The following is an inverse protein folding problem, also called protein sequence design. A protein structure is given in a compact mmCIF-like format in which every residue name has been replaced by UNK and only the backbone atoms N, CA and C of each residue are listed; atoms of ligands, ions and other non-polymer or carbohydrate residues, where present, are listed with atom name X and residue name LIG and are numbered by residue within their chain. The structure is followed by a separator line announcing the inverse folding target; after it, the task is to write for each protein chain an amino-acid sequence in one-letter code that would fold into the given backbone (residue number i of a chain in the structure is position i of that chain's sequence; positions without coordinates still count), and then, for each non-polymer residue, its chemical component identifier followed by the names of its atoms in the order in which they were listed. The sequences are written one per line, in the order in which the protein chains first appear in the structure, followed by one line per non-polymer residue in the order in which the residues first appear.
data_IF_639284532074
#
_entry.id   IF_639284532074
#
_cell.length_a   1.000
_cell.length_b   1.000
_cell.length_c   1.000
_cell.angle_alpha   90.00
_cell.angle_beta   90.00
_cell.angle_gamma   90.00
#
_symmetry.space_group_name_H-M   'P 1'
#
loop_
_entity.id
_entity.type
_entity.pdbx_description
1 polymer ?
#
# COMPACT_ATOMS: atom_id res chain seq x y z
N UNK A 1 11.51 15.39 -11.43
CA UNK A 1 10.79 14.67 -9.76
C UNK A 1 11.85 13.64 -10.98
N UNK A 2 12.73 12.63 -9.43
CA UNK A 2 13.38 12.11 -9.41
C UNK A 2 12.16 10.84 -9.34
N UNK A 3 13.07 9.58 -9.90
CA UNK A 3 12.61 8.02 -10.08
C UNK A 3 12.72 7.34 -9.05
N UNK A 4 11.84 6.45 -8.63
CA UNK A 4 11.84 5.66 -7.38
C UNK A 4 12.14 4.19 -7.98
N UNK A 5 11.37 3.81 -8.82
CA UNK A 5 11.83 2.68 -9.54
C UNK A 5 11.87 2.53 -10.87
N UNK A 6 12.90 1.76 -11.77
CA UNK A 6 13.20 2.02 -13.01
C UNK A 6 12.95 -0.02 -13.17
N UNK A 7 12.35 -0.49 -14.19
CA UNK A 7 12.46 -1.63 -14.84
C UNK A 7 12.94 -1.94 -15.84
N UNK A 8 13.65 -2.64 -16.33
CA UNK A 8 14.11 -3.13 -17.56
C UNK A 8 13.94 -4.46 -18.10
N UNK A 9 12.84 -4.60 -18.99
CA UNK A 9 12.79 -6.08 -19.60
C UNK A 9 12.45 -6.94 -18.42
N UNK A 10 11.39 -6.80 -17.32
CA UNK A 10 11.28 -7.12 -16.35
C UNK A 10 10.34 -8.34 -16.89
N UNK A 11 10.29 -9.69 -16.10
CA UNK A 11 9.76 -11.20 -16.77
C UNK A 11 9.57 -11.91 -15.39
N UNK A 12 7.98 -12.16 -14.89
CA UNK A 12 7.99 -13.45 -14.37
C UNK A 12 7.48 -14.52 -14.19
N UNK A 13 7.58 -15.63 -13.86
CA UNK A 13 7.01 -16.80 -13.85
C UNK A 13 7.13 -17.26 -12.71
N UNK A 14 5.29 -18.10 -12.66
CA UNK A 14 5.13 -18.96 -12.09
C UNK A 14 4.91 -20.10 -11.92
N UNK A 15 5.42 -21.34 -11.56
CA UNK A 15 4.87 -22.67 -12.59
C UNK A 15 4.73 -22.76 -14.25
N UNK A 16 6.16 -22.34 -14.91
CA UNK A 16 6.08 -22.00 -16.20
C UNK A 16 4.91 -21.10 -16.76
N UNK A 17 3.76 -20.02 -16.07
CA UNK A 17 2.97 -19.11 -16.57
C UNK A 17 3.65 -17.86 -16.80
N UNK A 18 3.84 -17.41 -17.61
CA UNK A 18 3.91 -15.99 -17.59
C UNK A 18 3.07 -15.23 -16.99
N UNK A 19 3.58 -14.19 -15.93
CA UNK A 19 2.78 -13.22 -15.37
C UNK A 19 2.79 -12.25 -15.68
N UNK A 20 4.13 -12.03 -15.61
CA UNK A 20 4.75 -10.48 -15.90
C UNK A 20 5.21 -10.65 -17.49
N UNK A 21 5.79 -10.38 -18.42
CA UNK A 21 6.43 -10.08 -19.80
C UNK A 21 6.82 -9.05 -19.98
N UNK A 22 8.32 -9.38 -20.32
CA UNK A 22 8.98 -7.87 -20.69
C UNK A 22 8.93 -6.37 -20.49
N UNK A 23 8.32 -6.30 -18.88
CA UNK A 23 7.71 -4.81 -18.59
C UNK A 23 9.00 -4.15 -18.46
N UNK A 24 8.91 -2.75 -19.55
CA UNK A 24 9.49 -1.67 -19.09
C UNK A 24 8.75 -0.23 -18.71
N UNK A 25 9.25 0.19 -17.62
CA UNK A 25 8.69 1.20 -16.99
C UNK A 25 9.40 2.25 -15.84
N UNK A 26 8.74 3.02 -15.48
CA UNK A 26 9.25 4.18 -14.55
C UNK A 26 8.04 4.75 -13.65
N UNK A 27 9.01 5.18 -12.27
CA UNK A 27 8.02 5.10 -11.25
C UNK A 27 8.73 6.14 -10.46
N UNK A 28 7.85 7.46 -10.47
CA UNK A 28 8.42 8.55 -10.17
C UNK A 28 8.23 9.07 -8.50
N UNK A 29 8.94 9.40 -7.99
CA UNK A 29 8.64 9.82 -7.03
C UNK A 29 7.76 11.23 -6.03
N UNK A 30 6.95 11.42 -5.18
CA UNK A 30 6.33 11.70 -4.38
C UNK A 30 5.01 12.04 -5.43
N UNK A 31 4.62 10.87 -5.85
CA UNK A 31 3.39 10.66 -7.01
C UNK A 31 2.64 9.60 -6.44
N UNK A 32 1.11 9.54 -6.82
CA UNK A 32 0.46 8.27 -6.50
C UNK A 32 0.49 7.65 -7.60
N UNK A 33 0.80 6.15 -7.76
CA UNK A 33 0.95 5.43 -9.01
C UNK A 33 0.16 4.23 -8.72
N UNK A 34 -1.30 4.40 -9.96
CA UNK A 34 -1.97 3.36 -9.74
C UNK A 34 -2.01 1.73 -10.83
N UNK A 35 -1.59 0.98 -10.31
CA UNK A 35 -1.82 -0.52 -11.25
C UNK A 35 -2.83 -0.74 -11.52
N UNK A 36 -3.36 -0.81 -13.12
CA UNK A 36 -4.63 -1.41 -13.52
C UNK A 36 -4.55 -2.26 -14.16
N UNK A 37 -5.78 -3.11 -14.33
CA UNK A 37 -5.84 -4.31 -15.23
C UNK A 37 -6.99 -5.13 -14.66
N UNK A 38 -7.26 -6.26 -15.24
CA UNK A 38 -8.31 -6.74 -15.00
C UNK A 38 -7.46 -8.69 -13.87
N UNK A 39 -8.80 -8.99 -13.42
CA UNK A 39 -8.52 -9.83 -12.33
C UNK A 39 -7.89 -10.97 -13.25
N UNK A 40 -6.35 -11.32 -12.06
CA UNK A 40 -5.15 -12.00 -12.71
C UNK A 40 -4.25 -11.67 -13.84
N UNK A 41 -4.36 -11.05 -13.91
CA UNK A 41 -3.34 -9.73 -14.89
C UNK A 41 -1.81 -9.42 -14.51
N UNK A 42 -2.10 -9.89 -13.09
CA UNK A 42 -0.31 -9.82 -12.43
C UNK A 42 -0.09 -8.52 -11.30
N UNK A 43 -1.12 -7.60 -11.17
CA UNK A 43 -1.15 -6.52 -10.23
C UNK A 43 -0.58 -6.60 -8.90
N UNK A 44 -1.35 -7.69 -8.11
CA UNK A 44 -0.51 -7.59 -7.16
C UNK A 44 0.88 -8.35 -7.07
N UNK A 45 0.91 -9.07 -8.53
CA UNK A 45 2.90 -9.54 -8.40
C UNK A 45 3.55 -8.51 -8.59
N UNK A 46 3.83 -7.77 -9.42
CA UNK A 46 3.85 -6.90 -9.71
C UNK A 46 4.54 -5.39 -8.68
N UNK A 47 2.83 -5.44 -7.76
CA UNK A 47 3.58 -4.67 -6.59
C UNK A 47 3.89 -5.39 -5.57
N UNK A 48 3.81 -6.48 -5.46
CA UNK A 48 5.62 -7.68 -4.43
C UNK A 48 6.67 -7.19 -5.38
N UNK A 49 6.60 -7.51 -6.43
CA UNK A 49 8.11 -7.32 -6.74
C UNK A 49 8.69 -5.73 -6.54
N UNK A 50 7.40 -5.26 -7.13
CA UNK A 50 8.64 -3.47 -6.35
C UNK A 50 8.92 -3.42 -4.83
N UNK A 51 7.73 -4.35 -3.98
CA UNK A 51 7.84 -3.89 -2.54
C UNK A 51 9.39 -5.37 -2.89
N UNK A 52 9.53 -6.33 -3.19
CA UNK A 52 11.02 -7.26 -3.05
C UNK A 52 10.65 -8.28 -2.45
N UNK A 53 9.14 -8.48 -2.50
CA UNK A 53 8.39 -10.14 -1.77
C UNK A 53 8.92 -10.99 -2.81
N UNK A 54 8.87 -10.48 -4.29
CA UNK A 54 9.13 -11.42 -5.36
C UNK A 54 10.25 -10.95 -5.91
N UNK A 55 11.27 -12.03 -6.07
CA UNK A 55 12.23 -11.78 -7.45
C UNK A 55 11.83 -12.08 -8.76
N UNK A 56 12.26 -10.76 -9.75
CA UNK A 56 11.83 -11.19 -11.24
C UNK A 56 12.68 -12.59 -11.58
N UNK A 57 11.91 -13.28 -12.83
CA UNK A 57 12.67 -14.65 -13.38
C UNK A 57 13.60 -13.95 -14.26
N UNK A 58 13.52 -12.66 -14.77
CA UNK A 58 14.77 -12.45 -16.25
C UNK A 58 14.11 -10.99 -15.52
N UNK A 59 15.07 -9.94 -16.31
CA UNK A 59 15.03 -8.52 -16.75
C UNK A 59 15.59 -7.95 -15.33
N UNK A 60 15.33 -6.22 -14.90
CA UNK A 60 16.02 -5.98 -13.69
C UNK A 60 15.15 -4.80 -13.18
N UNK A 61 15.07 -4.90 -11.84
CA UNK A 61 14.24 -3.92 -11.00
C UNK A 61 15.49 -2.87 -10.50
N UNK A 62 15.58 -1.31 -10.65
CA UNK A 62 16.34 -0.24 -9.88
C UNK A 62 15.74 0.04 -8.78
N UNK A 63 15.58 0.19 -7.91
CA UNK A 63 15.40 0.86 -6.73
C UNK A 63 16.66 2.02 -6.25
N UNK A 64 16.08 2.91 -6.85
CA UNK A 64 16.67 4.39 -6.86
C UNK A 64 16.81 4.93 -5.27
N UNK A 65 16.63 3.98 -4.00
CA UNK A 65 16.51 4.90 -3.09
C UNK A 65 17.34 3.75 -1.98
N UNK A 66 18.11 3.69 -0.91
CA UNK A 66 18.75 2.97 -0.05
C UNK A 66 17.27 2.67 0.90
N UNK A 67 17.20 0.79 0.30
CA UNK A 67 16.23 -0.04 1.35
C UNK A 67 16.40 0.17 2.81
N UNK A 68 17.91 0.51 3.33
CA UNK A 68 18.48 0.57 4.43
C UNK A 68 17.75 1.68 5.22
N UNK A 69 17.42 2.94 4.35
CA UNK A 69 17.26 4.29 5.10
C UNK A 69 15.76 4.53 4.86
N UNK A 70 15.16 3.93 3.64
CA UNK A 70 14.00 4.46 2.97
C UNK A 70 12.95 3.04 3.68
N UNK A 71 11.65 4.13 4.60
CA UNK A 71 10.67 3.57 5.40
C UNK A 71 9.63 3.12 4.40
N UNK A 72 9.43 1.48 3.82
CA UNK A 72 8.53 0.83 3.56
C UNK A 72 7.38 0.02 4.12
N UNK A 73 5.88 0.44 3.58
CA UNK A 73 5.14 -0.55 4.56
C UNK A 73 4.11 -1.11 3.19
N UNK A 74 3.62 -2.26 3.10
CA UNK A 74 2.58 -2.90 2.53
C UNK A 74 1.71 -3.41 3.20
N UNK A 75 0.26 -3.05 2.72
CA UNK A 75 -0.87 -3.32 2.91
C UNK A 75 -1.79 -4.50 1.83
N UNK A 76 -1.67 -5.66 2.58
CA UNK A 76 -2.37 -6.21 1.71
C UNK A 76 -3.90 -6.19 1.75
N UNK A 77 -4.65 -6.64 0.59
CA UNK A 77 -5.99 -7.19 0.20
C UNK A 77 -6.71 -7.14 1.31
N UNK A 78 -6.24 -8.99 1.67
CA UNK A 78 -6.67 -9.22 3.24
C UNK A 78 -5.68 -8.90 4.19
N UNK A 79 -5.29 -7.94 5.21
CA UNK A 79 -4.93 -8.01 5.97
C UNK A 79 -5.40 -9.11 7.22
N UNK A 80 -4.22 -9.14 7.91
CA UNK A 80 -4.04 -10.42 8.86
C UNK A 80 -4.00 -9.47 10.47
N UNK A 81 -4.21 -9.67 11.12
CA UNK A 81 -4.72 -8.85 12.76
C UNK A 81 -4.18 -9.45 13.60
N UNK A 82 -3.79 -9.42 14.67
CA UNK A 82 -3.65 -9.44 16.07
C UNK A 82 -5.09 -9.61 16.96
N UNK A 83 -5.35 -10.92 17.42
CA UNK A 83 -6.86 -10.95 17.71
C UNK A 83 -6.78 -10.39 19.44
N UNK A 84 -6.73 -9.04 19.20
CA UNK A 84 -6.72 -8.27 20.30
C UNK A 84 -7.47 -6.88 19.66
N UNK A 85 -7.25 -6.01 20.60
CA UNK A 85 -7.47 -4.27 21.05
C UNK A 85 -6.83 -3.70 19.61
N UNK A 86 -7.34 -2.96 18.97
CA UNK A 86 -6.88 -1.97 17.50
C UNK A 86 -5.53 -1.29 18.41
N UNK A 87 -5.56 -0.97 19.67
CA UNK A 87 -4.34 -0.48 20.29
C UNK A 87 -3.01 -1.43 20.42
N UNK A 88 -3.42 -2.80 20.62
CA UNK A 88 -2.56 -3.74 20.52
C UNK A 88 -1.87 -4.05 19.09
N UNK A 89 -2.72 -3.85 18.48
CA UNK A 89 -2.45 -3.78 16.63
C UNK A 89 -1.62 -2.63 16.31
N UNK A 90 -1.82 -1.95 16.61
CA UNK A 90 -0.92 -0.73 16.56
C UNK A 90 0.53 -0.63 17.12
N UNK A 91 0.41 -1.08 18.72
CA UNK A 91 1.37 -0.80 19.33
C UNK A 91 2.40 -2.34 18.76
N UNK A 92 2.40 -3.21 18.09
CA UNK A 92 2.70 -4.24 17.31
C UNK A 92 3.79 -3.75 16.53
N UNK A 93 3.09 -2.52 15.62
CA UNK A 93 3.72 -2.30 14.36
C UNK A 93 5.21 -1.53 15.21
N UNK A 94 4.96 -0.66 15.71
CA UNK A 94 6.07 0.27 16.89
C UNK A 94 7.28 -0.80 17.63
N UNK A 95 6.44 -1.92 17.78
CA UNK A 95 7.03 -2.67 18.68
C UNK A 95 8.04 -3.37 17.43
N UNK A 96 8.13 -3.99 16.24
CA UNK A 96 8.48 -4.49 15.41
C UNK A 96 9.40 -3.64 15.08
N UNK A 97 8.99 -2.23 14.84
CA UNK A 97 9.90 -1.28 14.19
C UNK A 97 10.73 -0.55 15.29
N UNK A 98 10.92 -1.00 16.52
CA UNK A 98 11.68 -0.46 17.78
C UNK A 98 11.81 1.31 18.05
N UNK A 99 10.76 1.31 17.37
CA UNK A 99 10.20 2.43 18.61
C UNK A 99 9.89 2.43 19.79
N UNK A 100 10.65 3.48 20.09
CA UNK A 100 10.58 3.76 22.00
C UNK A 100 9.45 3.93 22.67
N UNK A 101 9.25 3.05 23.35
CA UNK A 101 7.94 2.88 23.76
C UNK A 101 7.35 4.19 24.48
N UNK A 102 8.29 5.31 25.24
CA UNK A 102 7.58 6.84 25.49
C UNK A 102 6.49 7.34 24.19
N UNK A 103 7.07 7.20 23.21
CA UNK A 103 6.39 8.05 22.06
C UNK A 103 5.05 7.10 21.35
N UNK A 104 4.57 5.77 21.60
CA UNK A 104 3.88 5.30 21.30
C UNK A 104 2.27 5.31 21.48
N UNK A 105 1.91 5.67 22.71
CA UNK A 105 0.64 6.82 23.36
C UNK A 105 0.67 7.88 21.83
N UNK A 106 1.61 8.59 22.29
CA UNK A 106 1.31 10.03 21.61
C UNK A 106 1.16 9.28 19.55
N UNK A 107 2.32 8.52 19.06
CA UNK A 107 2.07 8.73 17.81
C UNK A 107 0.59 7.63 17.43
N UNK A 108 -0.17 6.85 18.22
CA UNK A 108 -1.30 6.32 18.10
C UNK A 108 -2.48 7.50 18.11
N UNK A 109 -2.33 8.10 19.17
CA UNK A 109 -3.04 8.99 18.97
C UNK A 109 -2.95 10.10 18.04
N UNK A 110 -2.28 10.49 17.93
CA UNK A 110 -2.30 12.02 16.76
C UNK A 110 -2.89 11.19 15.22
N UNK A 111 -2.24 9.54 15.04
CA UNK A 111 -2.84 8.78 13.58
C UNK A 111 -4.19 8.64 13.72
N UNK A 112 -4.70 8.42 15.31
CA UNK A 112 -6.48 8.37 14.98
C UNK A 112 -7.27 9.51 15.02
N UNK A 113 -6.24 10.28 16.06
CA UNK A 113 -7.22 11.92 15.53
C UNK A 113 -7.38 12.67 14.12
N UNK A 114 -5.96 11.81 13.52
CA UNK A 114 -6.02 13.04 11.95
C UNK A 114 -7.32 12.29 11.25
N UNK A 115 -7.61 11.27 11.32
CA UNK A 115 -8.98 10.72 10.40
C UNK A 115 -10.04 10.51 11.72
N UNK A 116 -10.51 10.83 12.87
CA UNK A 116 -11.43 11.14 13.59
C UNK A 116 -11.66 9.62 14.13
N UNK A 117 -10.65 8.40 14.23
CA UNK A 117 -10.91 7.20 14.32
C UNK A 117 -10.29 6.56 15.95
N UNK A 118 -10.20 7.64 16.76
CA UNK A 118 -9.87 7.61 18.02
C UNK A 118 -10.97 6.35 18.77
N UNK A 119 -12.25 6.18 18.50
CA UNK A 119 -13.32 5.39 19.02
C UNK A 119 -12.84 4.48 18.62
N UNK A 120 -12.09 4.13 17.92
CA UNK A 120 -11.87 2.40 17.28
C UNK A 120 -11.03 1.57 18.37
N UNK A 121 -9.91 2.49 19.18
CA UNK A 121 -8.84 2.49 20.03
C UNK A 121 -9.06 1.32 20.94
N UNK A 122 -10.03 0.98 21.58
CA UNK A 122 -10.33 0.40 22.89
C UNK A 122 -11.35 -0.86 22.03
N UNK A 123 -12.05 -0.68 20.72
CA UNK A 123 -12.49 -1.91 19.97
C UNK A 123 -11.50 -3.45 20.04
N UNK A 124 -12.19 -4.55 20.35
CA UNK A 124 -11.19 -6.07 19.67
C UNK A 124 -11.45 -5.81 17.95
N UNK A 125 -10.34 -6.13 17.15
CA UNK A 125 -10.25 -6.44 16.13
C UNK A 125 -11.51 -7.43 15.40
N UNK A 126 -12.12 -8.14 16.51
CA UNK A 126 -13.39 -9.36 15.88
C UNK A 126 -15.01 -8.33 16.03
N UNK A 127 -14.62 -7.48 16.64
CA UNK A 127 -15.72 -6.72 16.63
C UNK A 127 -16.09 -5.46 15.35
N UNK A 128 -14.47 -4.98 14.35
CA UNK A 128 -15.18 -4.27 13.43
C UNK A 128 -15.57 -5.02 12.52
N UNK A 129 -16.77 -3.95 11.65
CA UNK A 129 -17.52 -4.05 10.54
C UNK A 129 -16.15 -4.41 9.12
N UNK A 130 -15.86 -5.21 8.03
CA UNK A 130 -15.03 -5.18 6.80
C UNK A 130 -14.53 -3.80 6.81
N UNK A 131 -15.35 -2.39 6.83
CA UNK A 131 -14.56 -1.02 6.89
C UNK A 131 -13.86 -0.67 7.31
N UNK A 132 -14.13 -0.94 8.95
CA UNK A 132 -13.39 -0.78 9.93
C UNK A 132 -11.93 -1.65 10.18
N UNK A 133 -12.02 -2.73 9.29
CA UNK A 133 -10.47 -3.06 9.44
C UNK A 133 -9.90 -3.46 8.32
N UNK A 134 -10.32 -2.52 7.06
CA UNK A 134 -10.01 -1.62 6.24
C UNK A 134 -9.03 -0.44 6.64
N UNK A 135 -9.91 0.23 7.28
CA UNK A 135 -9.39 1.61 8.28
C UNK A 135 -7.90 1.45 9.38
N UNK A 136 -8.50 0.48 9.88
CA UNK A 136 -7.05 0.12 10.54
C UNK A 136 -6.13 -0.30 9.82
N UNK A 137 -6.49 -1.38 8.43
CA UNK A 137 -5.30 -1.62 7.84
C UNK A 137 -4.38 -0.65 7.20
N UNK A 138 -5.17 0.39 7.03
CA UNK A 138 -4.00 1.97 6.65
C UNK A 138 -3.73 2.54 7.64
N UNK A 139 -4.27 2.66 8.65
CA UNK A 139 -3.77 3.17 10.39
C UNK A 139 -2.22 2.74 10.28
N UNK A 140 -2.20 1.46 10.31
CA UNK A 140 -1.25 0.22 10.37
C UNK A 140 -0.44 0.96 9.96
N UNK A 141 -0.55 0.87 8.47
CA UNK A 141 0.71 1.09 7.29
C UNK A 141 0.93 2.15 7.40
N UNK A 142 0.25 3.39 8.10
CA UNK A 142 0.80 4.89 7.97
C UNK A 142 1.31 5.57 9.04
N UNK A 143 1.23 4.31 10.19
CA UNK A 143 1.59 4.87 11.57
C UNK A 143 3.00 5.04 11.74
N UNK A 144 3.86 4.78 10.86
CA UNK A 144 5.37 4.83 10.91
C UNK A 144 5.96 6.13 9.89
N UNK A 145 4.88 6.83 9.56
CA UNK A 145 5.41 7.43 8.40
C UNK A 145 6.02 6.87 7.23
N UNK A 146 5.86 5.77 6.18
CA UNK A 146 6.69 5.03 5.48
C UNK A 146 6.53 6.65 4.52
N UNK A 147 8.28 6.35 3.36
CA UNK A 147 8.51 7.21 2.89
C UNK A 147 7.87 6.65 1.58
N UNK A 148 7.34 5.62 1.24
CA UNK A 148 6.57 4.42 -0.09
C UNK A 148 5.57 3.70 0.54
N UNK A 149 4.51 3.79 -0.18
CA UNK A 149 3.25 3.08 0.51
C UNK A 149 2.79 2.23 -0.45
N UNK A 150 3.04 0.75 -0.26
CA UNK A 150 2.28 0.31 -1.23
C UNK A 150 0.71 -0.57 -0.91
N UNK A 151 -0.40 -0.22 -1.85
CA UNK A 151 -1.79 -0.55 -1.09
C UNK A 151 -2.68 -1.51 -2.49
N UNK A 152 -2.50 -3.22 -1.96
CA UNK A 152 -3.14 -3.73 -2.63
C UNK A 152 -4.97 -3.65 -2.14
N UNK A 153 -5.31 -3.31 -3.22
CA UNK A 153 -7.05 -3.39 -3.70
C UNK A 153 -7.98 -2.65 -2.22
N UNK A 154 -7.63 -1.10 -1.97
CA UNK A 154 -8.09 -0.56 -1.00
C UNK A 154 -9.33 -0.26 -0.58
N UNK A 155 -10.10 -0.44 -1.73
CA UNK A 155 -11.78 0.22 -1.43
C UNK A 155 -12.55 -1.39 -2.03
N UNK A 156 -12.01 -2.96 -1.86
CA UNK A 156 -12.49 -3.78 -1.89
C UNK A 156 -13.56 -4.01 -1.10
N UNK A 157 -14.60 -4.43 -1.55
CA UNK A 157 -16.26 -4.51 -0.79
C UNK A 157 -16.76 -3.73 0.39
N UNK A 158 -15.82 -2.47 -0.10
CA UNK A 158 -16.37 -1.37 1.20
C UNK A 158 -17.69 -0.49 0.45
N UNK A 159 -18.33 0.24 1.64
CA UNK A 159 -19.53 1.28 1.30
C UNK A 159 -18.76 2.82 1.05
N UNK A 160 -19.75 3.39 0.43
CA UNK A 160 -19.12 4.59 -0.15
C UNK A 160 -18.71 5.67 1.17
N UNK A 161 -19.07 5.49 2.20
CA UNK A 161 -18.27 6.28 3.33
C UNK A 161 -17.13 5.88 3.74
N UNK A 162 -16.71 4.78 3.88
CA UNK A 162 -15.33 3.99 3.98
C UNK A 162 -14.75 4.24 2.89
N UNK A 163 -15.21 4.26 1.43
CA UNK A 163 -14.22 4.29 0.42
C UNK A 163 -14.02 5.86 0.73
N UNK A 164 -14.43 7.10 1.12
CA UNK A 164 -14.52 8.23 1.01
C UNK A 164 -13.23 8.95 1.96
N UNK A 165 -13.22 8.29 3.45
CA UNK A 165 -12.23 8.13 4.33
C UNK A 165 -11.43 7.66 3.64
N UNK A 166 -10.91 6.32 3.28
CA UNK A 166 -9.65 5.75 2.62
C UNK A 166 -8.94 6.67 1.69
N UNK A 167 -9.79 7.41 0.52
CA UNK A 167 -9.55 8.40 -0.44
C UNK A 167 -8.74 9.88 0.27
N UNK A 168 -9.46 10.28 1.69
CA UNK A 168 -9.16 11.30 2.26
C UNK A 168 -7.60 10.92 2.88
N UNK A 169 -7.35 9.75 3.57
CA UNK A 169 -6.58 9.24 4.57
C UNK A 169 -5.31 9.10 3.57
N UNK A 170 -5.87 8.21 2.41
CA UNK A 170 -4.32 8.55 1.15
C UNK A 170 -4.09 9.67 0.53
N UNK A 171 -4.86 10.30 0.01
CA UNK A 171 -4.63 11.90 -0.15
C UNK A 171 -3.56 13.31 0.62
N UNK A 172 -4.09 12.76 2.21
CA UNK A 172 -3.53 13.43 3.05
C UNK A 172 -2.02 12.93 3.15
N UNK A 173 -1.90 11.67 3.32
CA UNK A 173 -0.67 11.12 3.21
C UNK A 173 0.40 11.58 2.62
N UNK A 174 -0.05 11.37 1.07
CA UNK A 174 0.82 12.06 -0.24
C UNK A 174 1.12 13.32 0.03
N UNK A 175 0.33 14.04 0.47
CA UNK A 175 0.64 15.70 0.56
C UNK A 175 1.60 16.05 1.69
N UNK A 176 1.76 14.79 2.34
CA UNK A 176 3.36 14.57 3.16
C UNK A 176 4.35 14.12 3.04
N UNK A 177 4.39 14.42 1.13
CA UNK A 177 5.49 14.07 0.45
C UNK A 177 5.62 12.57 0.30
N UNK A 178 4.73 11.68 1.01
CA UNK A 178 4.85 9.46 0.59
C UNK A 178 4.61 9.91 -0.91
N UNK A 179 5.13 8.77 -1.31
CA UNK A 179 4.92 7.99 -2.63
C UNK A 179 3.94 7.11 -2.58
N UNK A 180 2.93 6.80 -3.52
CA UNK A 180 1.88 5.75 -3.32
C UNK A 180 1.78 4.72 -4.30
N UNK A 181 1.72 3.71 -3.75
CA UNK A 181 1.13 2.70 -5.18
C UNK A 181 0.65 1.79 -4.80
N UNK A 182 -0.97 1.76 -6.22
CA UNK A 182 -1.59 1.28 -5.52
C UNK A 182 -2.45 0.71 -6.37
N UNK A 183 -2.75 -1.10 -6.23
CA UNK A 183 -3.74 -2.24 -7.09
C UNK A 183 -5.23 -1.32 -6.91
N UNK A 184 -5.77 -0.84 -7.87
CA UNK A 184 -6.97 -1.11 -8.09
C UNK A 184 -8.18 -1.09 -9.22
N UNK A 185 -8.74 -1.69 -9.15
CA UNK A 185 -9.67 -1.42 -10.36
C UNK A 185 -10.94 -0.83 -10.42
N UNK A 186 -11.04 0.01 -8.89
CA UNK A 186 -12.29 1.04 -8.50
C UNK A 186 -12.29 2.43 -8.83
N UNK A 187 -13.48 2.37 -10.05
CA UNK A 187 -13.22 3.61 -10.64
C UNK A 187 -13.53 4.38 -9.92
N UNK A 188 -14.07 4.93 -8.64
CA UNK A 188 -14.38 5.96 -7.81
C UNK A 188 -12.97 6.42 -7.13
N UNK A 189 -11.71 5.34 -6.83
CA UNK A 189 -10.64 5.58 -6.37
C UNK A 189 -9.76 6.35 -7.30
N UNK A 190 -9.92 5.81 -8.56
CA UNK A 190 -9.18 6.20 -9.61
C UNK A 190 -9.36 7.07 -10.13
N UNK A 191 -11.19 7.91 -10.03
CA UNK A 191 -11.05 8.93 -10.69
C UNK A 191 -10.84 10.12 -9.52
N UNK A 192 -10.78 9.95 -8.62
CA UNK A 192 -10.73 11.13 -6.98
C UNK A 192 -9.58 11.29 -7.05
N UNK A 193 -8.39 10.32 -7.09
CA UNK A 193 -6.66 10.70 -7.11
C UNK A 193 -6.06 11.28 -8.27
N UNK A 194 -5.76 12.32 -7.98
CA UNK A 194 -4.23 12.57 -9.64
C UNK A 194 -3.28 11.44 -9.02
N UNK A 195 -3.13 10.89 -10.20
CA UNK A 195 -2.22 9.97 -10.27
C UNK A 195 -1.43 9.32 -11.69
N UNK A 196 -0.56 8.73 -11.87
CA UNK A 196 -0.37 8.22 -12.99
C UNK A 196 -0.85 6.78 -12.63
N UNK A 197 -0.41 6.04 -14.07
CA UNK A 197 -1.31 4.86 -14.09
C UNK A 197 -0.09 3.94 -15.14
N UNK A 198 -0.15 2.88 -14.83
CA UNK A 198 0.24 1.40 -15.44
C UNK A 198 -0.51 0.78 -15.23
N UNK A 199 -0.69 0.08 -16.84
CA UNK A 199 -1.38 -0.47 -17.37
C UNK A 199 -1.11 -2.14 -17.15
N UNK A 200 -1.56 -3.27 -17.20
CA UNK A 200 -1.09 -4.35 -16.75
C UNK A 200 -2.56 -5.13 -17.45
N UNK A 201 -2.43 -5.97 -18.71
CA UNK A 201 -3.12 -6.85 -19.33
C UNK A 201 -2.36 -8.58 -19.97
N UNK A 202 -3.13 -9.54 -19.71
CA UNK A 202 -2.37 -10.23 -19.84
C UNK A 202 -0.60 -10.34 -19.89
N UNK A 203 -0.11 -9.77 -18.97
CA UNK A 203 1.05 -9.52 -18.35
C UNK A 203 2.06 -9.01 -19.05
N UNK A 204 1.29 -8.36 -20.30
CA UNK A 204 1.98 -6.97 -20.88
C UNK A 204 1.90 -5.86 -20.20
N UNK A 205 2.57 -4.61 -19.60
CA UNK A 205 3.01 -3.82 -18.95
C UNK A 205 2.91 -2.45 -19.85
N UNK A 206 2.03 -1.44 -19.96
CA UNK A 206 1.97 -0.03 -20.06
C UNK A 206 1.78 0.95 -19.65
N UNK A 207 1.78 2.26 -20.01
CA UNK A 207 2.40 3.68 -18.91
C UNK A 207 1.21 4.36 -19.73
#
# INVERSE_FOLDING_TARGET
MSMIFSANNLTYKESNKFIIKNATFDIKENIITIIKGPNGAGKTTLLKILFGMLEPTSGEIHRKFDIKKTELSYIFQNSIFLNRSVEDNLKHVLFCKNIDKTKWKTLILNTLKEFNLEYMLALRVNSLSGGELQLLALVRGILIHPDILFYDEPTNNLDKNNIDTILKMIQKFHTNGSSIIIVSHDDILIKMLKHNEILINEGCVTI
#
